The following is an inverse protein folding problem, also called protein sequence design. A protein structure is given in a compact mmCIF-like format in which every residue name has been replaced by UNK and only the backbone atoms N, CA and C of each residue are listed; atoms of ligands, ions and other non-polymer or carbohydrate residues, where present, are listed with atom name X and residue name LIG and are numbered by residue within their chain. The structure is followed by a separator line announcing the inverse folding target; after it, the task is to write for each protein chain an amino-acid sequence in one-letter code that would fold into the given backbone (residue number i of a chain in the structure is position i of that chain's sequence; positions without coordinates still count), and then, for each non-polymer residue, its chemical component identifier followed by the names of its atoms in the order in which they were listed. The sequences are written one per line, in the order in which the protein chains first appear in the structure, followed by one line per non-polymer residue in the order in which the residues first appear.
data_IF_688696539477
#
_entry.id   IF_688696539477
#
_cell.length_a   1.000
_cell.length_b   1.000
_cell.length_c   1.000
_cell.angle_alpha   90.00
_cell.angle_beta   90.00
_cell.angle_gamma   90.00
#
_symmetry.space_group_name_H-M   'P 1'
#
loop_
_entity.id
_entity.type
_entity.pdbx_description
1 polymer ?
#
# COMPACT_ATOMS: atom_id res chain seq x y z
N UNK A 1 -9.36 -15.72 8.36
CA UNK A 1 -9.15 -14.84 7.06
C UNK A 1 -8.69 -13.70 7.40
N UNK A 2 -7.13 -13.25 7.71
CA UNK A 2 -6.22 -12.09 7.74
C UNK A 2 -6.10 -10.99 6.39
N UNK A 3 -6.57 -10.16 6.41
CA UNK A 3 -5.96 -9.36 5.11
C UNK A 3 -5.04 -9.03 4.95
N UNK A 4 -3.81 -9.94 5.10
CA UNK A 4 -2.51 -10.06 4.99
C UNK A 4 -2.10 -11.12 3.63
N UNK A 5 -1.27 -10.63 3.32
CA UNK A 5 -0.33 -12.30 2.17
C UNK A 5 0.85 -12.42 2.97
N UNK A 6 0.78 -13.53 3.47
CA UNK A 6 1.87 -13.59 4.25
C UNK A 6 2.67 -15.24 3.38
N UNK A 7 4.06 -15.14 2.82
CA UNK A 7 4.82 -16.40 2.09
C UNK A 7 3.66 -16.26 0.88
N UNK A 8 2.90 -15.41 0.00
CA UNK A 8 2.04 -15.72 -0.89
C UNK A 8 1.09 -16.06 -0.94
N UNK A 9 0.36 -16.03 0.23
CA UNK A 9 -1.23 -16.09 0.51
C UNK A 9 -2.03 -15.24 -0.05
N UNK A 10 -2.96 -15.67 -0.79
CA UNK A 10 -3.81 -14.85 -1.58
C UNK A 10 -5.10 -14.09 -0.53
N UNK A 11 -4.93 -12.53 -1.11
CA UNK A 11 -6.10 -11.29 0.09
C UNK A 11 -6.96 -11.54 -1.16
N UNK A 12 -8.13 -11.56 -0.68
CA UNK A 12 -9.82 -11.41 -1.63
C UNK A 12 -9.81 -9.60 -1.44
N UNK A 13 -9.61 -8.95 -2.35
CA UNK A 13 -10.24 -7.25 -2.68
C UNK A 13 -11.59 -7.36 -3.64
N UNK A 14 -12.19 -6.40 -3.15
CA UNK A 14 -13.74 -6.42 -3.83
C UNK A 14 -13.43 -5.57 -4.57
N UNK A 15 -14.35 -5.39 -5.53
CA UNK A 15 -14.24 -4.40 -6.78
C UNK A 15 -14.33 -3.28 -6.34
N UNK A 16 -13.62 -2.17 -6.66
CA UNK A 16 -13.78 -0.71 -6.81
C UNK A 16 -12.24 -0.35 -6.93
N UNK A 17 -12.08 1.11 -6.70
CA UNK A 17 -11.23 2.04 -6.81
C UNK A 17 -10.33 1.60 -5.41
N UNK A 18 -8.91 1.66 -5.54
CA UNK A 18 -7.80 0.90 -4.35
C UNK A 18 -6.96 2.22 -4.51
N UNK A 19 -6.37 2.46 -3.55
CA UNK A 19 -4.77 3.10 -3.60
C UNK A 19 -4.01 2.04 -3.07
N UNK A 20 -2.79 2.06 -3.72
CA UNK A 20 -1.51 1.30 -3.52
C UNK A 20 -0.35 2.07 -3.22
N UNK A 21 -0.11 2.02 -1.94
CA UNK A 21 1.13 2.78 -1.23
C UNK A 21 2.06 1.74 -0.29
N UNK A 22 3.39 2.08 0.01
CA UNK A 22 3.93 1.70 1.16
C UNK A 22 3.68 2.27 2.60
N UNK A 23 3.44 1.39 3.41
CA UNK A 23 3.49 1.56 4.21
C UNK A 23 4.35 2.40 5.26
N UNK A 24 5.38 2.94 4.88
CA UNK A 24 5.96 3.80 5.28
C UNK A 24 5.54 5.02 5.16
N UNK A 25 4.97 5.34 3.75
CA UNK A 25 4.48 6.44 3.48
C UNK A 25 3.16 6.71 3.34
N UNK A 26 2.10 5.86 4.24
CA UNK A 26 1.24 6.06 4.70
C UNK A 26 1.27 6.92 6.29
N UNK A 27 2.27 6.75 7.01
CA UNK A 27 2.78 7.16 8.25
C UNK A 27 3.45 8.69 7.81
N UNK A 28 4.16 8.74 6.59
CA UNK A 28 4.48 10.26 6.37
C UNK A 28 2.91 11.23 5.77
N UNK A 29 2.00 10.74 5.25
CA UNK A 29 1.03 11.28 5.04
C UNK A 29 0.00 11.78 6.26
N UNK A 30 0.03 10.83 7.11
CA UNK A 30 -0.83 10.81 8.29
C UNK A 30 0.15 12.18 9.41
N UNK A 31 1.38 11.93 9.19
CA UNK A 31 2.06 13.01 10.27
C UNK A 31 1.83 14.55 9.42
N UNK A 32 1.44 14.50 8.36
CA UNK A 32 1.42 15.71 7.18
C UNK A 32 -0.12 16.53 8.04
N UNK A 33 -0.93 14.90 7.96
CA UNK A 33 -2.72 15.62 8.26
C UNK A 33 -2.64 15.96 9.33
N UNK A 34 -1.95 15.70 10.59
CA UNK A 34 -1.94 16.38 12.05
C UNK A 34 -1.47 17.71 11.74
N UNK A 35 -0.67 18.25 10.74
CA UNK A 35 -0.81 19.64 10.80
C UNK A 35 -2.03 20.51 10.60
N UNK A 36 -2.67 21.17 11.65
CA UNK A 36 -3.84 22.53 11.68
C UNK A 36 -3.90 22.82 10.86
N UNK A 37 -2.97 23.53 10.14
CA UNK A 37 -2.66 24.39 9.14
C UNK A 37 -2.95 24.04 7.68
N UNK A 38 -2.68 22.15 7.37
CA UNK A 38 -2.97 21.94 5.94
C UNK A 38 -3.79 21.09 6.00
N UNK A 39 -5.29 20.77 6.75
CA UNK A 39 -6.25 19.81 7.15
C UNK A 39 -7.73 20.16 6.03
N UNK A 40 -7.16 20.99 5.18
CA UNK A 40 -8.00 22.25 4.18
C UNK A 40 -8.63 21.24 3.24
N UNK A 41 -9.43 20.10 3.19
CA UNK A 41 -9.30 19.57 1.28
C UNK A 41 -8.59 18.69 0.84
N UNK A 42 -7.88 17.93 1.88
CA UNK A 42 -7.06 17.29 1.05
C UNK A 42 -7.50 16.02 0.00
N UNK A 43 -6.48 16.37 -0.90
CA UNK A 43 -6.69 15.39 -2.67
C UNK A 43 -5.95 14.22 -2.38
N UNK A 44 -6.52 13.69 -3.39
CA UNK A 44 -5.14 12.83 -3.67
C UNK A 44 -3.93 13.73 -4.31
N UNK A 45 -4.15 14.55 -5.28
CA UNK A 45 -3.45 15.28 -6.01
C UNK A 45 -2.50 16.23 -5.26
N UNK A 46 -3.05 16.58 -3.94
CA UNK A 46 -2.42 17.66 -3.27
C UNK A 46 -1.60 16.30 -2.25
N UNK A 47 -1.72 15.11 -1.87
CA UNK A 47 -0.85 14.46 -0.87
C UNK A 47 0.54 14.18 -2.57
N UNK A 48 -0.09 13.71 -3.82
CA UNK A 48 1.38 13.76 -4.45
C UNK A 48 2.23 14.74 -4.67
N UNK A 49 1.97 16.06 -4.44
CA UNK A 49 2.66 17.69 -5.14
C UNK A 49 2.77 17.91 -3.86
N UNK A 50 2.65 18.10 -2.51
CA UNK A 50 3.09 18.53 -1.22
C UNK A 50 3.56 17.33 -0.20
N UNK A 51 3.33 16.12 -0.34
CA UNK A 51 3.96 15.25 0.61
C UNK A 51 5.37 14.67 -0.01
N UNK A 52 5.44 14.40 -1.83
CA UNK A 52 6.09 13.49 -2.19
C UNK A 52 6.36 14.56 -3.23
N UNK A 53 7.00 15.54 -3.65
CA UNK A 53 7.44 16.48 -4.72
C UNK A 53 8.64 15.66 -5.19
N UNK A 54 9.12 15.02 -5.09
CA UNK A 54 10.53 14.34 -5.51
C UNK A 54 10.19 12.43 -5.52
N UNK A 55 9.26 11.88 -5.27
CA UNK A 55 8.53 10.88 -5.54
C UNK A 55 7.84 10.91 -6.88
N UNK A 56 8.13 9.91 -8.07
CA UNK A 56 7.69 9.95 -9.40
C UNK A 56 6.54 9.13 -8.93
N UNK A 57 6.24 8.13 -7.86
CA UNK A 57 5.35 7.33 -8.18
C UNK A 57 4.71 6.78 -6.38
N UNK A 58 4.56 7.49 -5.42
CA UNK A 58 4.56 7.41 -4.11
C UNK A 58 3.55 6.70 -4.03
N UNK A 59 2.43 6.61 -4.44
CA UNK A 59 1.32 5.31 -4.82
C UNK A 59 0.84 5.32 -5.85
N UNK A 60 0.03 4.71 -6.46
CA UNK A 60 -0.49 3.64 -7.13
C UNK A 60 -1.91 4.43 -7.08
N UNK A 61 -3.05 4.06 -8.06
CA UNK A 61 -4.50 3.92 -8.05
C UNK A 61 -5.02 2.94 -9.29
N UNK A 62 -5.53 2.02 -8.43
CA UNK A 62 -6.26 0.98 -9.66
C UNK A 62 -7.88 0.37 -9.45
N UNK A 63 -8.48 0.29 -10.17
CA UNK A 63 -9.94 0.05 -10.25
C UNK A 63 -10.14 -1.24 -10.71
N UNK A 64 -10.49 -1.97 -9.86
CA UNK A 64 -11.09 -3.88 -10.19
C UNK A 64 -12.33 -3.71 -10.43
N UNK A 65 -12.69 -3.74 -11.89
CA UNK A 65 -13.88 -4.13 -11.92
C UNK A 65 -15.14 -5.61 -11.71
N UNK A 66 -13.56 -6.44 -11.07
CA UNK A 66 -14.76 -7.54 -10.25
C UNK A 66 -13.75 -7.76 -9.17
N UNK A 67 -14.43 -8.64 -7.64
CA UNK A 67 -13.84 -9.05 -6.68
C UNK A 67 -12.30 -9.53 -7.56
N UNK A 68 -11.01 -9.44 -6.99
CA UNK A 68 -9.91 -10.19 -7.06
C UNK A 68 -9.15 -10.97 -5.89
N UNK A 69 -8.45 -11.72 -6.28
CA UNK A 69 -7.47 -12.70 -5.58
C UNK A 69 -6.03 -12.23 -5.87
N UNK A 70 -5.69 -11.36 -4.99
CA UNK A 70 -4.18 -11.09 -5.18
C UNK A 70 -3.52 -11.71 -4.60
N UNK A 71 -2.66 -11.88 -5.25
CA UNK A 71 -0.89 -12.71 -4.65
C UNK A 71 0.27 -11.66 -5.22
N UNK A 72 1.27 -12.22 -4.60
CA UNK A 72 2.75 -11.72 -4.88
C UNK A 72 3.36 -11.58 -6.32
N UNK A 73 2.35 -12.75 -6.80
CA UNK A 73 2.02 -12.74 -8.52
C UNK A 73 2.02 -12.19 -9.31
N UNK A 74 1.09 -10.95 -8.87
CA UNK A 74 0.72 -9.57 -9.30
C UNK A 74 0.83 -8.63 -9.32
N UNK A 75 2.37 -8.73 -8.17
CA UNK A 75 3.34 -7.76 -8.22
C UNK A 75 4.81 -7.94 -9.01
N UNK A 76 4.95 -6.63 -10.24
CA UNK A 76 5.79 -6.80 -11.15
C UNK A 76 7.16 -5.70 -10.74
N UNK A 77 8.30 -6.07 -10.13
CA UNK A 77 9.56 -5.65 -10.20
C UNK A 77 9.83 -4.78 -11.60
N UNK A 78 9.71 -3.20 -11.95
CA UNK A 78 10.45 -2.68 -12.76
C UNK A 78 11.89 -2.38 -13.10
N UNK A 79 12.36 -2.91 -13.97
CA UNK A 79 13.93 -2.36 -14.06
C UNK A 79 14.21 -1.68 -14.93
N UNK A 80 15.10 -0.76 -14.66
CA UNK A 80 15.53 0.67 -14.88
C UNK A 80 15.67 0.84 -16.63
N UNK A 81 16.23 -0.74 -16.51
CA UNK A 81 16.77 -0.54 -18.16
C UNK A 81 15.20 -0.85 -19.51
N UNK A 82 14.12 -0.69 -18.71
CA UNK A 82 12.94 -0.73 -19.38
C UNK A 82 12.09 0.65 -19.12
N UNK A 83 12.56 1.61 -19.72
CA UNK A 83 11.76 2.89 -20.16
C UNK A 83 10.74 3.03 -20.35
N UNK A 84 9.67 2.51 -19.74
CA UNK A 84 8.55 2.49 -19.80
C UNK A 84 7.96 3.88 -19.21
N UNK A 85 6.80 4.50 -19.61
CA UNK A 85 6.15 6.11 -18.73
C UNK A 85 5.70 5.01 -17.75
N UNK A 86 5.99 5.75 -16.07
CA UNK A 86 5.59 5.32 -15.42
C UNK A 86 4.09 5.93 -15.24
N UNK A 87 3.31 4.87 -14.95
CA UNK A 87 1.99 5.26 -14.82
C UNK A 87 1.35 5.14 -13.94
N UNK A 88 0.10 5.81 -13.04
CA UNK A 88 -0.47 5.43 -11.90
C UNK A 88 -0.79 4.06 -11.16
N UNK A 89 -0.01 2.84 -12.14
CA UNK A 89 0.27 1.73 -11.85
C UNK A 89 1.24 0.81 -11.13
N UNK A 90 1.88 2.26 -11.32
CA UNK A 90 3.25 1.99 -10.61
C UNK A 90 3.38 2.59 -9.15
N UNK A 91 3.84 2.33 -8.42
CA UNK A 91 4.21 2.58 -6.95
C UNK A 91 5.51 2.05 -6.81
N UNK A 92 6.17 3.08 -5.92
CA UNK A 92 7.37 2.90 -4.82
C UNK A 92 7.05 2.60 -3.63
N UNK A 93 7.94 1.48 -3.50
CA UNK A 93 7.99 0.39 -2.14
C UNK A 93 9.37 0.44 -1.59
N UNK A 94 9.71 0.94 -0.65
CA UNK A 94 10.80 1.32 0.22
C UNK A 94 10.57 0.23 1.91
N UNK A 95 10.14 -0.05 2.14
CA UNK A 95 9.58 -1.05 3.30
C UNK A 95 9.38 -2.36 3.19
N UNK A 96 9.54 -2.92 1.56
CA UNK A 96 8.46 -3.90 1.46
C UNK A 96 7.30 -4.33 1.97
N UNK A 97 6.52 -3.51 2.55
CA UNK A 97 5.22 -3.76 2.75
C UNK A 97 4.16 -2.93 1.71
N UNK A 98 3.33 -3.76 1.15
CA UNK A 98 2.64 -2.52 0.00
C UNK A 98 1.18 -2.96 0.70
N UNK A 99 0.47 -1.66 0.86
CA UNK A 99 -0.62 -1.78 1.24
C UNK A 99 -1.74 -1.28 0.00
N UNK A 100 -2.90 -2.43 0.04
CA UNK A 100 -3.64 -2.16 -0.87
C UNK A 100 -5.12 -1.28 0.01
N UNK A 101 -5.79 -0.11 -0.69
CA UNK A 101 -6.59 0.47 0.52
C UNK A 101 -7.66 1.18 -0.39
N UNK A 102 -9.05 0.57 0.00
CA UNK A 102 -10.40 1.29 -0.89
C UNK A 102 -10.07 2.59 -0.76
N UNK A 103 -10.49 3.17 -1.45
CA UNK A 103 -10.40 4.74 -1.75
C UNK A 103 -11.26 5.63 -0.91
N UNK A 104 -12.70 4.89 -0.32
CA UNK A 104 -12.88 5.34 0.13
C UNK A 104 -13.01 5.59 2.21
N UNK A 105 -12.66 4.69 2.01
CA UNK A 105 -11.88 4.23 3.33
C UNK A 105 -10.63 5.04 3.72
N UNK A 106 -9.91 5.32 2.60
CA UNK A 106 -8.32 5.87 2.91
C UNK A 106 -7.92 6.83 4.08
N UNK A 107 -8.84 7.68 3.46
CA UNK A 107 -8.26 8.50 5.21
C UNK A 107 -8.31 8.47 6.34
N UNK A 108 -9.53 7.54 6.50
CA UNK A 108 -9.77 7.27 7.99
C UNK A 108 -9.11 6.14 7.91
N UNK A 109 -8.56 5.12 7.63
CA UNK A 109 -7.25 4.30 7.75
C UNK A 109 -6.03 4.99 7.85
N UNK A 110 -5.49 6.03 7.73
CA UNK A 110 -4.40 7.12 7.40
C UNK A 110 -4.43 7.97 9.19
N UNK A 111 -5.66 8.13 9.33
CA UNK A 111 -5.69 8.53 10.68
C UNK A 111 -5.54 7.58 11.90
N UNK A 112 -5.86 6.15 11.37
CA UNK A 112 -5.68 5.15 12.71
C UNK A 112 -4.19 4.27 12.19
N UNK A 113 -3.88 4.02 10.73
CA UNK A 113 -2.86 3.63 10.68
C UNK A 113 -1.41 4.26 11.66
N UNK A 114 -0.14 3.16 11.55
CA UNK A 114 0.95 4.27 12.52
C UNK A 114 1.88 2.39 12.42
N UNK A 115 3.14 3.04 11.40
CA UNK A 115 3.79 2.00 10.68
C UNK A 115 4.88 1.51 12.08
N UNK A 116 5.26 2.82 13.00
CA UNK A 116 5.88 1.93 14.09
C UNK A 116 5.78 1.12 14.96
N UNK A 117 4.22 0.74 15.04
CA UNK A 117 3.18 -0.24 15.73
C UNK A 117 3.60 -1.71 15.14
N UNK A 118 3.20 -1.43 13.94
CA UNK A 118 3.22 -2.56 12.70
C UNK A 118 4.43 -3.24 13.08
N UNK A 119 5.61 -2.67 12.75
CA UNK A 119 6.88 -3.18 12.33
C UNK A 119 7.76 -3.71 14.25
N UNK A 120 7.02 -3.28 14.51
CA UNK A 120 7.20 -3.66 16.68
C UNK A 120 7.50 -4.92 16.48
N UNK A 121 7.04 -5.94 16.01
CA UNK A 121 7.07 -7.49 16.20
C UNK A 121 7.78 -7.93 14.60
N UNK A 122 8.55 -8.94 14.85
CA UNK A 122 9.05 -9.69 13.67
C UNK A 122 8.12 -11.17 13.06
N UNK A 123 7.55 -10.96 12.40
CA UNK A 123 8.20 -10.17 11.10
C UNK A 123 6.71 -9.07 10.96
N UNK A 124 6.08 -9.37 11.78
CA UNK A 124 5.05 -7.83 11.97
C UNK A 124 4.08 -8.21 13.45
N UNK A 125 3.59 -7.06 14.30
CA UNK A 125 2.60 -6.85 14.69
C UNK A 125 1.02 -7.22 14.31
N UNK A 126 0.79 -8.27 14.24
CA UNK A 126 -0.85 -8.86 13.84
C UNK A 126 -1.65 -8.25 14.94
N UNK A 127 -1.30 -8.36 16.07
CA UNK A 127 -2.56 -8.00 16.80
C UNK A 127 -2.84 -6.25 16.74
N UNK A 128 -1.95 -5.69 16.29
CA UNK A 128 -2.26 -4.18 16.38
C UNK A 128 -2.45 -4.17 14.68
N UNK A 129 -2.47 -5.19 13.43
CA UNK A 129 -3.01 -4.84 12.51
C UNK A 129 -4.54 -5.30 12.60
N UNK A 130 -4.77 -6.47 13.39
CA UNK A 130 -6.36 -6.74 13.10
C UNK A 130 -6.97 -5.89 14.52
N UNK A 131 -6.75 -5.25 14.91
CA UNK A 131 -7.15 -3.95 15.90
C UNK A 131 -7.12 -2.85 15.53
N UNK A 132 -6.69 -2.49 13.77
CA UNK A 132 -7.04 -1.21 13.40
C UNK A 132 -8.24 -1.69 12.04
N UNK A 133 -8.00 -3.20 11.45
CA UNK A 133 -8.50 -3.28 10.65
C UNK A 133 -10.20 -3.96 10.59
N UNK A 134 -10.30 -4.22 11.78
CA UNK A 134 -11.58 -4.46 12.59
C UNK A 134 -12.98 -3.84 11.98
N UNK A 135 -11.98 -2.07 12.14
CA UNK A 135 -13.07 -1.25 11.87
C UNK A 135 -13.46 -1.20 10.49
N UNK A 136 -12.87 -1.94 9.23
CA UNK A 136 -12.84 -1.88 8.08
C UNK A 136 -13.85 -3.52 7.44
N UNK A 137 -14.55 -3.78 6.51
CA UNK A 137 -14.69 -4.71 5.50
C UNK A 137 -13.53 -5.60 5.01
N UNK A 138 -13.14 -7.10 5.46
CA UNK A 138 -11.67 -7.21 5.38
C UNK A 138 -11.54 -7.47 3.84
N UNK A 139 -12.74 -7.02 2.98
CA UNK A 139 -11.83 -7.20 1.35
C UNK A 139 -11.78 -5.59 1.02
N UNK A 140 -11.94 -4.45 1.57
CA UNK A 140 -11.23 -3.34 1.69
C UNK A 140 -10.25 -2.80 1.75
N UNK A 141 -8.81 -3.70 2.50
CA UNK A 141 -7.92 -3.73 2.62
C UNK A 141 -6.98 -4.78 2.31
N UNK A 142 -5.81 -4.81 2.21
CA UNK A 142 -4.75 -5.86 1.78
C UNK A 142 -3.13 -5.27 2.27
N UNK A 143 -2.55 -6.24 2.79
CA UNK A 143 -1.13 -6.15 3.38
C UNK A 143 -0.26 -7.29 2.61
N UNK A 144 0.06 -7.02 2.00
CA UNK A 144 1.62 -8.12 1.22
C UNK A 144 2.80 -7.51 1.63
N UNK A 145 3.57 -8.48 2.21
CA UNK A 145 4.73 -8.38 2.94
C UNK A 145 5.75 -9.08 1.99
N UNK A 146 7.25 -8.32 1.57
CA UNK A 146 7.76 -8.98 0.87
C UNK A 146 8.27 -10.48 1.21
N UNK A 147 8.14 -11.14 0.55
CA UNK A 147 8.56 -13.16 1.29
C UNK A 147 10.13 -12.85 1.18
N UNK A 148 11.02 -11.77 1.36
CA UNK A 148 12.23 -11.99 1.33
C UNK A 148 13.30 -12.63 0.33
N UNK A 149 14.29 -13.22 0.21
CA UNK A 149 15.34 -13.33 -0.43
C UNK A 149 15.26 -14.40 -1.05
N UNK A 150 14.12 -15.65 -0.29
CA UNK A 150 14.69 -16.83 -0.46
C UNK A 150 13.28 -17.74 -1.51
N UNK A 151 12.52 -16.71 -1.76
CA UNK A 151 10.92 -17.11 -2.28
C UNK A 151 10.87 -17.07 -3.79
N UNK A 152 12.19 -16.92 -4.71
CA UNK A 152 11.89 -16.73 -5.84
C UNK A 152 10.79 -15.48 -6.61
N UNK A 153 10.34 -14.66 -5.77
CA UNK A 153 9.57 -13.75 -6.30
C UNK A 153 10.62 -12.26 -5.55
N UNK A 154 10.21 -11.52 -6.84
CA UNK A 154 10.78 -10.01 -7.28
C UNK A 154 10.67 -8.87 -6.28
N UNK A 155 9.23 -9.15 -5.56
CA UNK A 155 8.77 -8.34 -4.80
C UNK A 155 9.81 -8.50 -3.18
N UNK A 156 10.42 -7.29 -2.76
CA UNK A 156 11.39 -6.52 -1.87
C UNK A 156 10.62 -5.42 -1.30
N UNK A 157 11.85 -5.22 -0.85
CA UNK A 157 11.59 -3.41 -0.02
C UNK A 157 12.77 -2.79 -1.01
N UNK A 158 12.50 -1.95 -1.60
CA UNK A 158 13.54 -0.91 -2.82
C UNK A 158 13.14 -1.10 -4.47
N UNK A 159 12.25 -0.55 -4.21
CA UNK A 159 11.69 -0.62 -5.83
C UNK A 159 10.55 -0.29 -6.58
N UNK A 160 10.59 0.09 -7.60
CA UNK A 160 9.34 0.82 -8.13
C UNK A 160 8.43 -0.89 -8.85
N UNK A 161 7.41 -1.22 -8.52
CA UNK A 161 6.60 -2.26 -9.02
C UNK A 161 5.04 -1.89 -9.52
N UNK A 162 4.95 -2.24 -10.86
CA UNK A 162 3.62 -2.78 -11.41
C UNK A 162 2.44 -3.73 -11.21
N UNK A 163 1.63 -2.96 -10.94
CA UNK A 163 0.29 -4.10 -10.18
C UNK A 163 -0.03 -4.81 -11.85
N UNK A 164 -0.05 -6.20 -12.06
CA UNK A 164 -0.34 -7.02 -13.17
C UNK A 164 -1.75 -7.49 -12.74
N UNK A 165 -2.82 -7.03 -13.08
CA UNK A 165 -4.20 -7.34 -12.90
C UNK A 165 -4.88 -6.84 -14.14
#
# INVERSE_FOLDING_TARGET
MLNISIQNEKIKLEKGKFIIIDALYVNIIKDFLTNPSLNNSLSIIKIKQEIFPYTDTPFGTYEFKNDFDLSIENIKKIRYENKTQLTDRCVAIDSGLMLFIKYDIFIKFIHLFDYNKLIEKEPLDYEYWNSITELFRKTQLGLILSSGINYNFDFDGGGVYYINV
#
